data_IF_655290177327
#
_entry.id   IF_655290177327
#
_cell.length_a   1.000
_cell.length_b   1.000
_cell.length_c   1.000
_cell.angle_alpha   90.00
_cell.angle_beta   90.00
_cell.angle_gamma   90.00
#
_symmetry.space_group_name_H-M   'P 1'
#
loop_
_entity.id
_entity.type
_entity.pdbx_description
1 polymer ?
#
# COMPACT_ATOMS: atom_id res chain seq x y z
N UNK A 1 27.29 27.25 -23.72
CA UNK A 1 26.37 28.42 -24.24
C UNK A 1 24.92 27.55 -25.02
N UNK A 2 24.00 27.20 -24.50
CA UNK A 2 23.14 27.74 -23.04
C UNK A 2 21.37 26.36 -23.10
N UNK A 3 21.41 26.41 -21.81
CA UNK A 3 20.18 25.90 -21.20
C UNK A 3 19.06 24.76 -21.58
N UNK A 4 19.13 23.32 -21.77
CA UNK A 4 18.60 22.50 -21.22
C UNK A 4 17.41 22.91 -20.38
N UNK A 5 16.80 23.86 -20.61
CA UNK A 5 15.66 24.17 -19.52
C UNK A 5 14.79 22.51 -18.74
N UNK A 6 14.79 22.03 -18.05
CA UNK A 6 14.72 21.09 -16.84
C UNK A 6 12.70 21.58 -17.41
N UNK A 7 11.95 20.64 -18.20
CA UNK A 7 10.96 21.07 -18.11
C UNK A 7 9.93 20.31 -16.87
N UNK A 8 10.51 20.84 -15.70
CA UNK A 8 9.92 20.54 -14.25
C UNK A 8 8.19 20.19 -14.70
N UNK A 9 7.80 19.52 -14.37
CA UNK A 9 6.20 19.04 -14.98
C UNK A 9 5.42 19.83 -14.11
N UNK A 10 5.18 20.87 -14.44
CA UNK A 10 4.04 21.67 -13.84
C UNK A 10 2.97 20.55 -13.52
N UNK A 11 2.89 19.72 -12.57
CA UNK A 11 1.43 19.16 -11.66
C UNK A 11 0.96 20.06 -10.98
N UNK A 12 -0.11 20.89 -11.64
CA UNK A 12 -1.03 22.03 -11.04
C UNK A 12 -1.85 21.33 -10.20
N UNK A 13 -1.45 21.30 -8.74
CA UNK A 13 -2.53 20.66 -8.04
C UNK A 13 -4.01 21.59 -8.47
N UNK A 14 -4.84 21.08 -8.74
CA UNK A 14 -5.67 21.66 -9.18
C UNK A 14 -6.80 21.17 -8.00
N UNK A 15 -6.88 21.95 -6.91
CA UNK A 15 -7.80 21.26 -5.46
C UNK A 15 -8.93 21.93 -5.64
N UNK A 16 -9.83 21.44 -7.07
CA UNK A 16 -11.66 21.39 -6.83
C UNK A 16 -11.69 20.62 -5.57
N UNK A 17 -12.21 21.23 -4.41
CA UNK A 17 -12.90 20.83 -3.51
C UNK A 17 -13.44 19.28 -3.80
N UNK A 18 -12.58 18.41 -4.04
CA UNK A 18 -13.86 17.29 -4.50
C UNK A 18 -14.29 16.41 -2.70
N UNK A 19 -15.23 16.03 -2.61
CA UNK A 19 -15.27 15.67 -1.29
C UNK A 19 -15.39 14.23 -1.55
N UNK A 20 -13.84 13.93 -0.45
CA UNK A 20 -13.56 12.41 -0.54
C UNK A 20 -14.44 11.59 -0.71
N UNK A 21 -15.75 11.77 0.50
CA UNK A 21 -16.47 10.74 0.70
C UNK A 21 -17.56 10.21 -0.77
N UNK A 22 -17.87 11.61 -1.73
CA UNK A 22 -18.15 10.72 -3.06
C UNK A 22 -17.43 10.33 -3.87
N UNK A 23 -16.00 10.26 -3.63
CA UNK A 23 -14.99 9.57 -4.74
C UNK A 23 -14.88 8.37 -4.25
N UNK A 24 -15.09 7.54 -5.47
CA UNK A 24 -14.14 5.93 -5.55
C UNK A 24 -12.55 5.63 -5.08
N UNK A 25 -12.30 4.89 -4.42
CA UNK A 25 -10.93 4.50 -4.57
C UNK A 25 -10.54 4.24 -6.15
N UNK A 26 -9.72 5.19 -6.51
CA UNK A 26 -8.73 5.06 -7.85
C UNK A 26 -7.37 3.94 -7.58
N UNK A 27 -7.52 3.20 -8.27
CA UNK A 27 -6.51 1.89 -8.01
C UNK A 27 -4.95 2.60 -8.54
N UNK A 28 -4.94 3.70 -9.36
CA UNK A 28 -3.51 4.57 -9.80
C UNK A 28 -3.17 5.39 -8.31
N UNK A 29 -3.53 5.36 -7.37
CA UNK A 29 -3.11 6.13 -6.03
C UNK A 29 -2.43 5.59 -4.46
N UNK A 30 -1.50 6.36 -3.95
CA UNK A 30 -1.31 5.32 -2.69
C UNK A 30 -2.14 6.01 -1.42
N UNK A 31 -2.44 4.65 -0.81
CA UNK A 31 -3.33 4.61 0.26
C UNK A 31 -2.28 4.43 1.51
N UNK A 32 -2.40 4.74 2.44
CA UNK A 32 -2.13 4.02 4.11
C UNK A 32 -3.03 2.88 3.82
N UNK A 33 -2.66 1.99 4.60
CA UNK A 33 -3.47 0.72 4.87
C UNK A 33 -2.95 0.26 6.27
N UNK A 34 -1.75 0.36 6.87
CA UNK A 34 -1.78 0.42 8.20
C UNK A 34 -0.86 1.58 8.55
N UNK A 35 -0.44 1.98 10.12
CA UNK A 35 0.30 2.37 10.76
C UNK A 35 1.48 1.31 10.90
N UNK A 36 2.91 1.87 11.16
CA UNK A 36 4.19 1.59 10.72
C UNK A 36 4.34 1.35 12.24
N UNK A 37 3.34 1.45 13.21
CA UNK A 37 3.53 0.77 15.11
C UNK A 37 3.08 -0.50 15.03
N UNK A 38 1.83 -0.98 14.07
CA UNK A 38 1.05 -1.80 13.93
C UNK A 38 1.97 -3.08 13.23
N UNK A 39 2.54 -2.84 12.66
CA UNK A 39 3.66 -3.60 11.60
C UNK A 39 4.92 -3.68 12.32
N UNK A 40 5.14 -5.26 13.40
CA UNK A 40 6.37 -5.47 13.69
C UNK A 40 7.14 -6.06 13.12
N UNK A 41 8.31 -5.78 13.15
CA UNK A 41 9.54 -6.69 12.53
C UNK A 41 9.45 -8.38 12.60
N UNK A 42 9.46 -8.85 11.54
CA UNK A 42 9.12 -10.23 11.56
C UNK A 42 7.79 -10.75 11.73
N UNK A 43 7.19 -10.05 11.11
CA UNK A 43 5.49 -9.94 11.21
C UNK A 43 4.93 -9.67 10.34
N UNK A 44 3.79 -10.63 9.75
CA UNK A 44 2.88 -10.63 8.81
C UNK A 44 1.48 -9.58 9.30
N UNK A 45 1.18 -8.77 8.85
CA UNK A 45 -0.23 -8.10 9.14
C UNK A 45 -0.78 -8.10 7.84
N UNK A 46 -2.39 -8.98 8.21
CA UNK A 46 -3.44 -9.05 6.95
C UNK A 46 -4.58 -7.38 7.53
N UNK A 47 -4.67 -7.05 6.37
CA UNK A 47 -5.10 -5.94 6.32
C UNK A 47 -6.63 -6.00 5.14
N UNK A 48 -7.85 -5.67 5.83
CA UNK A 48 -8.81 -5.03 4.28
C UNK A 48 -8.99 -4.11 3.84
N UNK A 49 -8.53 -3.90 2.47
CA UNK A 49 -8.98 -2.38 1.72
C UNK A 49 -9.50 -2.67 0.71
N UNK A 50 -10.64 -1.59 0.59
CA UNK A 50 -11.18 -2.12 -0.34
C UNK A 50 -12.12 -3.43 -1.04
N UNK A 51 -12.27 -4.15 0.23
CA UNK A 51 -12.59 -5.46 0.26
C UNK A 51 -12.05 -6.85 -0.51
N UNK A 52 -10.38 -6.28 -0.50
CA UNK A 52 -9.47 -6.95 -0.92
C UNK A 52 -8.61 -7.03 0.67
N UNK A 53 -8.32 -8.83 0.62
CA UNK A 53 -7.21 -9.15 1.62
C UNK A 53 -5.59 -8.78 1.04
N UNK A 54 -5.22 -7.91 1.86
CA UNK A 54 -3.37 -7.33 1.32
C UNK A 54 -3.13 -8.01 2.70
N UNK A 55 -1.26 -8.47 3.09
CA UNK A 55 -0.82 -8.88 3.69
C UNK A 55 0.82 -8.42 3.59
N UNK A 56 0.67 -7.45 4.61
CA UNK A 56 1.96 -6.22 5.07
C UNK A 56 2.96 -7.43 6.17
N UNK A 57 3.95 -7.18 5.28
CA UNK A 57 5.32 -7.81 5.95
C UNK A 57 6.44 -6.80 6.33
N UNK A 58 6.77 -6.73 7.29
CA UNK A 58 7.87 -6.58 7.67
C UNK A 58 9.31 -7.07 8.24
N UNK A 59 9.79 -7.38 7.07
CA UNK A 59 11.06 -8.37 7.11
C UNK A 59 12.19 -7.41 8.59
N UNK A 60 13.38 -8.99 8.73
CA UNK A 60 13.92 -8.25 9.96
C UNK A 60 14.94 -7.07 9.36
N UNK A 61 15.89 -7.51 8.05
CA UNK A 61 16.18 -6.16 7.49
C UNK A 61 15.78 -5.74 6.22
N UNK A 62 15.67 -4.91 5.83
CA UNK A 62 14.86 -3.69 5.13
C UNK A 62 13.85 -3.46 4.56
N UNK A 63 13.26 -3.01 3.67
CA UNK A 63 11.46 -2.08 3.56
C UNK A 63 10.74 -3.00 3.70
N UNK A 64 9.70 -2.56 4.09
CA UNK A 64 8.64 -3.41 4.61
C UNK A 64 7.83 -3.74 2.76
N UNK A 65 7.18 -4.50 2.47
CA UNK A 65 6.21 -5.20 1.46
C UNK A 65 4.82 -5.41 1.66
N UNK A 66 4.17 -5.20 0.85
CA UNK A 66 2.78 -6.21 0.70
C UNK A 66 2.16 -7.21 -0.21
N UNK A 67 1.90 -8.13 0.04
CA UNK A 67 1.61 -9.15 -0.93
C UNK A 67 0.05 -9.42 -1.19
N UNK A 68 -0.68 -10.04 -2.03
CA UNK A 68 -1.80 -10.70 -2.31
C UNK A 68 -2.24 -11.55 -0.75
N UNK A 69 -3.55 -11.42 -0.20
CA UNK A 69 -3.74 -11.91 1.14
C UNK A 69 -4.32 -13.34 1.10
N UNK A 70 -4.39 -13.64 -0.49
CA UNK A 70 -4.89 -14.70 -1.29
C UNK A 70 -3.71 -15.63 -1.53
N UNK A 71 -3.84 -16.87 -1.22
CA UNK A 71 -2.78 -17.95 -1.80
C UNK A 71 -2.76 -17.73 -3.25
N UNK A 72 -1.66 -17.66 -3.84
CA UNK A 72 -1.91 -17.49 -5.12
C UNK A 72 -2.36 -18.91 -5.98
N UNK A 73 -1.99 -20.20 -5.46
CA UNK A 73 -2.19 -21.52 -5.53
C UNK A 73 -3.60 -21.81 -5.38
N UNK A 74 -4.48 -21.39 -4.25
CA UNK A 74 -6.08 -21.69 -4.23
C UNK A 74 -6.89 -20.50 -4.16
N UNK A 75 -6.52 -19.83 -4.03
CA UNK A 75 -7.40 -18.14 -3.81
C UNK A 75 -8.10 -18.60 -2.14
N UNK A 76 -7.24 -19.19 -1.63
CA UNK A 76 -7.98 -18.90 0.11
C UNK A 76 -7.63 -18.08 1.18
N UNK A 77 -7.86 -17.43 1.97
CA UNK A 77 -7.49 -16.60 2.84
C UNK A 77 -6.78 -17.23 3.32
N UNK A 78 -5.46 -16.36 3.90
CA UNK A 78 -4.39 -17.32 4.56
C UNK A 78 -5.06 -17.25 5.95
N UNK A 79 -5.35 -18.00 6.64
CA UNK A 79 -6.20 -18.00 7.51
C UNK A 79 -5.40 -17.92 9.13
N UNK A 80 -5.59 -16.80 9.40
CA UNK A 80 -5.96 -16.18 10.70
C UNK A 80 -4.65 -16.35 12.12
N UNK A 81 -3.64 -16.75 11.61
CA UNK A 81 -2.11 -16.62 12.77
C UNK A 81 -1.56 -16.03 12.59
N UNK A 82 -1.35 -14.77 13.34
CA UNK A 82 0.35 -14.11 13.51
C UNK A 82 1.21 -14.68 12.89
N UNK A 83 2.02 -14.70 11.42
CA UNK A 83 2.92 -15.39 10.89
C UNK A 83 3.96 -14.84 11.28
N UNK A 84 4.61 -15.50 12.13
CA UNK A 84 6.32 -15.09 11.92
C UNK A 84 7.09 -15.40 10.72
N UNK A 85 7.90 -13.79 10.13
CA UNK A 85 8.54 -13.81 8.46
C UNK A 85 9.83 -14.58 9.54
N UNK A 86 10.24 -15.89 9.15
CA UNK A 86 11.94 -15.99 9.81
C UNK A 86 12.81 -16.19 8.75
#
# INVERSE_FOLDING_TARGET
>A
MENWLHKTSEHRARSDQTDLRRVRIDPNFWYPVAWSRELRREKALDVQFAGHHVVIVRPKDGAPYALDGLCPHRQVLWAKGMYTVS
#
